data_IF_762679375819
#
_entry.id   IF_762679375819
#
_cell.length_a   1.000
_cell.length_b   1.000
_cell.length_c   1.000
_cell.angle_alpha   90.00
_cell.angle_beta   90.00
_cell.angle_gamma   90.00
#
_symmetry.space_group_name_H-M   'P 1'
#
loop_
_entity.id
_entity.type
_entity.pdbx_description
1 polymer ?
#
# COMPACT_ATOMS: atom_id res chain seq x y z
N UNK A 1 -15.51 19.11 -9.70
CA UNK A 1 -15.75 18.10 -9.65
C UNK A 1 -14.26 17.30 -9.69
N UNK A 2 -13.08 17.44 -9.22
CA UNK A 2 -11.83 16.94 -9.27
C UNK A 2 -12.12 15.34 -10.25
N UNK A 3 -11.51 14.90 -11.03
CA UNK A 3 -11.41 13.29 -10.95
C UNK A 3 -10.34 13.10 -10.81
N UNK A 4 -11.24 12.19 -9.80
CA UNK A 4 -10.09 11.56 -8.84
C UNK A 4 -9.44 10.71 -9.48
N UNK A 5 -8.03 10.98 -9.61
CA UNK A 5 -6.77 9.86 -10.25
C UNK A 5 -6.60 8.29 -9.97
N UNK A 6 -7.20 7.55 -10.92
CA UNK A 6 -7.19 5.93 -10.95
C UNK A 6 -5.76 6.14 -9.58
N UNK A 7 -6.25 5.20 -8.50
CA UNK A 7 -5.65 4.60 -7.70
C UNK A 7 -4.46 3.41 -7.92
N UNK A 8 -3.54 3.37 -7.65
CA UNK A 8 -2.90 1.89 -7.09
C UNK A 8 -2.50 1.91 -5.60
N UNK A 9 -2.63 0.65 -5.04
CA UNK A 9 -2.73 0.34 -3.82
C UNK A 9 -1.54 -0.82 -3.81
N UNK A 10 -0.40 -0.81 -3.12
CA UNK A 10 0.64 -1.88 -2.88
C UNK A 10 0.31 -2.11 -1.84
N UNK A 11 0.25 -4.00 -1.39
CA UNK A 11 -0.05 -4.64 -0.12
C UNK A 11 0.74 -5.49 0.25
N UNK A 12 1.62 -5.21 1.54
CA UNK A 12 2.57 -6.84 1.65
C UNK A 12 1.11 -8.21 1.56
N UNK A 13 0.32 -8.31 2.23
CA UNK A 13 -0.60 -9.74 2.90
C UNK A 13 -1.90 -9.50 1.54
N UNK A 14 -2.27 -10.90 1.65
CA UNK A 14 -3.75 -11.00 1.07
C UNK A 14 -4.92 -10.51 2.04
N UNK A 15 -4.79 -10.47 3.16
CA UNK A 15 -5.90 -9.89 4.00
C UNK A 15 -5.93 -8.35 4.08
N UNK A 16 -4.78 -7.58 3.87
CA UNK A 16 -5.00 -6.07 3.19
C UNK A 16 -5.75 -5.81 2.31
N UNK A 17 -5.47 -6.44 0.66
CA UNK A 17 -6.51 -6.48 -0.31
C UNK A 17 -7.63 -6.92 0.55
N UNK A 18 -7.83 -7.87 0.96
CA UNK A 18 -9.84 -7.82 1.73
C UNK A 18 -10.09 -7.11 2.30
N UNK A 19 -8.92 -6.39 3.58
CA UNK A 19 -9.83 -5.09 3.73
C UNK A 19 -9.72 -4.21 3.14
N UNK A 20 -9.23 -3.98 2.09
CA UNK A 20 -9.59 -2.88 1.67
C UNK A 20 -10.42 -2.70 0.63
N UNK A 21 -10.86 -3.71 -0.02
CA UNK A 21 -12.08 -3.72 -1.16
C UNK A 21 -13.21 -3.84 -0.47
N UNK A 22 -13.06 -4.62 0.85
CA UNK A 22 -14.06 -4.34 2.01
C UNK A 22 -14.50 -2.94 1.95
N UNK A 23 -13.67 -2.00 2.72
CA UNK A 23 -13.70 -1.06 2.43
C UNK A 23 -14.47 -0.14 1.38
N UNK A 24 -13.52 0.01 0.23
CA UNK A 24 -14.11 0.26 -0.58
C UNK A 24 -15.35 0.42 -0.98
N UNK A 25 -15.69 -1.23 -1.03
CA UNK A 25 -17.26 -1.89 -1.04
C UNK A 25 -18.39 -1.29 -0.52
N UNK A 26 -17.89 -0.75 0.63
CA UNK A 26 -19.24 -0.33 1.80
C UNK A 26 -19.17 1.53 1.89
N UNK A 27 -17.74 2.10 1.80
CA UNK A 27 -17.88 3.03 2.39
C UNK A 27 -17.72 4.42 1.59
N UNK A 28 -17.16 3.86 0.06
CA UNK A 28 -16.76 4.48 -0.91
C UNK A 28 -17.95 4.18 -2.46
N UNK A 29 -18.30 3.30 -2.35
CA UNK A 29 -18.85 2.75 -3.47
C UNK A 29 -18.05 3.11 -4.78
N UNK A 30 -16.77 2.65 -4.89
CA UNK A 30 -15.61 2.16 -5.84
C UNK A 30 -15.86 1.11 -6.26
N UNK A 31 -15.47 1.28 -7.79
CA UNK A 31 -14.87 -0.74 -8.11
C UNK A 31 -13.43 -0.81 -7.65
N UNK A 32 -12.96 -2.22 -7.53
CA UNK A 32 -11.90 -2.04 -7.55
C UNK A 32 -11.34 -3.61 -8.47
N UNK A 33 -10.31 -3.34 -8.94
CA UNK A 33 -9.61 -4.73 -9.61
C UNK A 33 -8.51 -4.98 -8.51
N UNK A 34 -8.01 -6.59 -7.99
CA UNK A 34 -7.42 -6.79 -7.53
C UNK A 34 -6.12 -7.65 -8.30
N UNK A 35 -5.49 -7.79 -8.00
CA UNK A 35 -3.65 -8.21 -8.41
C UNK A 35 -3.27 -9.27 -7.48
N UNK A 36 -2.86 -10.36 -7.48
CA UNK A 36 -2.16 -11.33 -6.68
C UNK A 36 -1.08 -12.29 -7.13
N UNK A 37 0.27 -11.36 -7.11
CA UNK A 37 1.42 -11.71 -8.08
C UNK A 37 1.67 -13.43 -7.33
N UNK A 38 1.45 -13.63 -6.46
CA UNK A 38 1.61 -14.83 -5.65
C UNK A 38 1.32 -16.12 -6.74
N UNK A 39 -0.05 -15.76 -7.52
CA UNK A 39 -0.65 -16.36 -8.00
C UNK A 39 0.23 -17.23 -9.84
N UNK A 40 1.67 -16.28 -9.92
CA UNK A 40 2.08 -16.31 -10.99
C UNK A 40 3.36 -16.45 -10.85
N UNK A 41 3.91 -17.47 -11.97
CA UNK A 41 5.78 -18.23 -11.52
C UNK A 41 6.35 -16.62 -11.84
N UNK A 42 7.45 -16.42 -11.57
CA UNK A 42 8.25 -15.35 -11.50
C UNK A 42 8.67 -14.95 -13.21
N UNK A 43 8.72 -15.71 -14.30
CA UNK A 43 9.15 -15.74 -15.62
C UNK A 43 7.83 -14.91 -16.20
N UNK A 44 6.57 -15.39 -15.67
CA UNK A 44 5.07 -14.70 -16.66
C UNK A 44 4.77 -13.38 -15.32
N UNK A 45 5.21 -13.46 -14.16
CA UNK A 45 4.69 -11.98 -13.32
C UNK A 45 4.64 -10.65 -14.22
N UNK A 46 6.03 -10.30 -14.56
CA UNK A 46 6.38 -9.16 -15.13
C UNK A 46 5.53 -8.94 -16.70
N UNK A 47 4.65 -9.96 -17.13
CA UNK A 47 4.51 -9.50 -17.94
C UNK A 47 2.53 -9.53 -17.95
N UNK A 48 2.41 -10.49 -16.98
CA UNK A 48 0.83 -10.09 -16.54
C UNK A 48 0.46 -8.48 -15.54
N UNK A 49 1.63 -8.47 -14.94
CA UNK A 49 1.58 -7.02 -14.06
C UNK A 49 1.61 -5.78 -14.94
N UNK A 50 2.60 -5.83 -15.93
CA UNK A 50 2.18 -4.70 -16.68
C UNK A 50 1.17 -4.55 -17.72
N UNK A 51 0.67 -6.08 -18.33
CA UNK A 51 -0.76 -5.65 -18.98
C UNK A 51 -1.65 -5.74 -17.90
N UNK A 52 -1.95 -5.92 -16.57
CA UNK A 52 -2.78 -5.73 -15.83
C UNK A 52 -3.24 -4.08 -15.50
N UNK A 53 -1.40 -3.55 -15.02
CA UNK A 53 -1.42 -1.87 -14.86
C UNK A 53 -2.10 -1.34 -15.86
N UNK A 54 -1.58 -1.60 -17.33
CA UNK A 54 -2.23 -0.93 -19.00
C UNK A 54 -3.65 -1.06 -18.94
N UNK A 55 -4.22 -2.08 -18.35
CA UNK A 55 -5.68 -2.19 -18.83
C UNK A 55 -6.87 -1.29 -17.87
N UNK A 56 -5.94 -1.20 -16.42
CA UNK A 56 -6.27 -0.59 -15.22
C UNK A 56 -5.92 1.22 -15.66
N UNK A 57 -4.91 1.35 -16.32
CA UNK A 57 -4.85 2.85 -16.73
C UNK A 57 -5.37 3.45 -18.02
N UNK A 58 -6.05 2.29 -18.52
CA UNK A 58 -6.50 2.35 -20.04
C UNK A 58 -8.10 2.97 -19.96
N UNK A 59 -8.58 3.67 -21.20
CA UNK A 59 -9.54 4.19 -21.47
C UNK A 59 -10.46 3.90 -20.98
N UNK A 60 -10.43 2.34 -21.07
CA UNK A 60 -11.89 1.49 -21.27
C UNK A 60 -11.78 0.79 -19.80
N UNK A 61 -10.77 1.17 -18.77
CA UNK A 61 -10.99 0.75 -17.39
C UNK A 61 -12.34 1.26 -16.59
N UNK A 62 -13.11 0.45 -15.73
CA UNK A 62 -13.81 0.34 -14.94
C UNK A 62 -13.88 0.25 -13.56
N UNK A 63 -12.79 0.22 -12.71
CA UNK A 63 -12.05 0.01 -11.75
C UNK A 63 -11.70 1.45 -11.39
N UNK A 64 -12.31 2.33 -9.94
CA UNK A 64 -11.85 3.33 -9.66
C UNK A 64 -10.31 2.82 -8.94
N UNK A 65 -9.49 2.28 -8.48
CA UNK A 65 -8.50 1.36 -7.39
C UNK A 65 -8.31 0.09 -8.08
N UNK A 66 -6.87 -0.13 -7.77
CA UNK A 66 -6.34 -1.72 -8.21
C UNK A 66 -5.34 -1.64 -7.07
N UNK A 67 -6.11 -2.82 -6.19
CA UNK A 67 -5.40 -3.41 -5.20
C UNK A 67 -4.01 -4.27 -5.83
N UNK A 68 -2.84 -3.99 -5.04
CA UNK A 68 -1.93 -5.80 -5.63
C UNK A 68 -0.88 -5.86 -4.58
N UNK A 69 -1.02 -7.36 -4.54
CA UNK A 69 -0.38 -8.20 -2.87
C UNK A 69 0.62 -8.93 -4.15
N UNK A 70 1.77 -9.21 -3.41
CA UNK A 70 2.52 -10.99 -3.36
C UNK A 70 2.13 -11.68 -2.62
N UNK A 71 1.15 -11.57 -1.81
CA UNK A 71 0.27 -12.41 -0.80
C UNK A 71 1.68 -12.95 0.16
N UNK A 72 2.43 -11.86 0.98
CA UNK A 72 3.58 -12.26 1.80
C UNK A 72 4.77 -13.03 1.12
N UNK A 73 5.02 -13.19 0.06
CA UNK A 73 5.90 -13.96 -0.75
C UNK A 73 7.04 -12.81 -1.20
N UNK A 74 7.16 -11.80 -1.06
CA UNK A 74 7.83 -10.42 -1.51
C UNK A 74 7.67 -9.42 -0.76
N UNK A 75 9.19 -8.91 -0.33
CA UNK A 75 9.28 -7.63 0.62
C UNK A 75 8.39 -6.64 -0.79
N UNK A 76 7.50 -5.98 0.18
CA UNK A 76 7.05 -4.24 -0.64
C UNK A 76 8.39 -3.68 -1.11
N UNK A 77 8.93 -3.60 -0.50
CA UNK A 77 10.23 -2.77 -0.86
C UNK A 77 10.59 -2.91 -2.69
N UNK A 78 11.27 -4.07 -2.93
CA UNK A 78 11.68 -4.70 -4.12
C UNK A 78 10.25 -4.66 -4.91
N UNK A 79 9.26 -4.51 -4.73
CA UNK A 79 7.85 -4.57 -5.39
C UNK A 79 7.77 -2.57 -5.93
N UNK A 80 7.77 -1.79 -4.71
CA UNK A 80 7.55 -0.71 -5.05
C UNK A 80 8.47 -0.28 -6.61
N UNK A 81 10.13 -0.40 -5.56
CA UNK A 81 11.68 -0.38 -5.99
C UNK A 81 10.84 -0.17 -7.83
N UNK A 82 10.81 -1.55 -8.46
CA UNK A 82 10.31 -2.30 -9.44
C UNK A 82 9.43 -1.07 -10.05
N UNK A 83 8.27 -0.89 -9.58
CA UNK A 83 7.08 -0.17 -9.91
C UNK A 83 7.18 1.44 -9.72
N UNK A 84 8.02 2.25 -8.84
CA UNK A 84 7.78 2.86 -8.60
C UNK A 84 7.57 4.04 -10.07
N UNK A 85 8.92 4.30 -10.87
CA UNK A 85 8.72 4.48 -12.47
C UNK A 85 7.41 4.83 -13.17
N UNK A 86 7.09 3.77 -14.08
CA UNK A 86 5.82 3.04 -14.35
C UNK A 86 4.38 3.82 -13.42
N UNK A 87 4.29 3.33 -12.01
CA UNK A 87 3.48 4.27 -11.54
C UNK A 87 3.40 5.60 -11.50
N UNK A 88 4.51 6.41 -11.14
CA UNK A 88 4.75 7.88 -11.14
C UNK A 88 5.13 8.79 -12.62
N UNK A 89 5.43 8.00 -13.42
CA UNK A 89 5.70 8.55 -14.88
C UNK A 89 5.08 8.15 -16.17
N UNK A 90 4.77 6.47 -16.12
CA UNK A 90 4.01 6.15 -17.01
C UNK A 90 2.70 5.98 -17.40
N UNK A 91 2.30 5.89 -16.19
CA UNK A 91 0.63 5.83 -15.49
C UNK A 91 0.11 7.07 -15.05
N UNK A 92 1.21 8.01 -14.06
CA UNK A 92 0.81 9.11 -13.93
C UNK A 92 -0.47 8.67 -12.35
N UNK A 93 -0.89 7.89 -12.25
CA UNK A 93 -1.76 7.15 -10.84
C UNK A 93 -1.43 7.88 -9.68
N UNK A 94 -2.66 7.76 -8.86
CA UNK A 94 -2.57 8.00 -7.40
C UNK A 94 -1.42 6.66 -6.87
N UNK A 95 -0.64 6.83 -5.88
CA UNK A 95 0.46 5.45 -5.34
C UNK A 95 -0.15 5.67 -3.57
N UNK A 96 -0.07 4.28 -3.05
CA UNK A 96 -0.64 4.06 -1.55
C UNK A 96 0.18 3.14 -1.29
N UNK A 97 0.84 2.88 -0.65
CA UNK A 97 1.56 1.66 0.16
C UNK A 97 0.24 1.10 1.71
N UNK A 98 0.12 -0.02 1.55
CA UNK A 98 0.03 -0.31 2.96
C UNK A 98 0.83 -2.08 3.01
N UNK A 99 1.31 -1.29 4.31
CA UNK A 99 2.66 -1.89 5.08
C UNK A 99 2.51 -2.58 6.41
N UNK A 100 3.07 -3.56 6.77
CA UNK A 100 2.86 -3.61 8.38
C UNK A 100 4.57 -3.04 8.87
N UNK A 101 4.88 -2.34 9.59
CA UNK A 101 5.70 -1.87 10.65
C UNK A 101 6.47 -3.16 11.65
N UNK A 102 5.76 -4.23 11.45
CA UNK A 102 6.53 -5.33 12.92
C UNK A 102 6.77 -4.49 14.01
N UNK A 103 6.03 -5.58 15.09
CA UNK A 103 5.96 -5.26 16.23
C UNK A 103 7.73 -5.78 16.85
N UNK A 104 9.11 -4.95 16.95
CA UNK A 104 9.88 -5.39 17.87
C UNK A 104 9.48 -5.44 18.71
N UNK A 105 9.56 -6.74 20.01
CA UNK A 105 9.18 -6.97 21.22
C UNK A 105 9.63 -6.44 22.27
N UNK A 106 10.24 -4.67 21.89
CA UNK A 106 10.69 -4.16 23.09
C UNK A 106 10.48 -3.00 23.64
N UNK A 107 10.14 -1.99 21.61
CA UNK A 107 9.65 -1.04 21.63
C UNK A 107 8.19 -0.63 22.12
N UNK A 108 8.19 0.04 23.31
CA UNK A 108 7.06 1.33 23.74
C UNK A 108 6.63 2.18 22.45
N UNK A 109 5.68 2.11 22.33
CA UNK A 109 5.03 3.55 20.68
C UNK A 109 5.07 4.48 21.49
N UNK A 110 6.11 5.13 22.04
CA UNK A 110 5.93 6.68 22.74
C UNK A 110 6.19 7.24 22.05
N UNK A 111 5.60 7.28 20.20
CA UNK A 111 6.11 8.38 19.69
C UNK A 111 7.29 8.71 18.51
N UNK A 112 8.59 8.20 19.47
CA UNK A 112 9.98 8.15 18.76
C UNK A 112 9.97 6.76 18.24
N UNK A 113 9.74 5.61 18.65
CA UNK A 113 10.07 4.35 18.07
C UNK A 113 9.62 4.63 16.84
N UNK A 114 7.86 4.51 16.58
CA UNK A 114 6.86 4.15 15.58
C UNK A 114 7.84 5.52 14.14
N UNK A 115 7.94 6.25 14.76
CA UNK A 115 8.47 7.32 14.09
C UNK A 115 9.88 6.96 13.00
N UNK A 116 10.81 6.30 13.73
CA UNK A 116 11.95 5.62 13.24
C UNK A 116 11.59 4.65 12.46
N UNK A 117 10.81 3.35 12.78
CA UNK A 117 10.46 2.36 11.57
C UNK A 117 9.73 2.82 10.55
N UNK A 118 9.07 3.94 10.70
CA UNK A 118 8.25 4.50 9.16
C UNK A 118 9.59 5.10 8.59
N UNK A 119 10.80 6.11 9.24
CA UNK A 119 11.87 6.51 8.27
C UNK A 119 13.04 4.75 7.67
N UNK A 120 12.96 4.00 8.85
CA UNK A 120 13.53 2.77 8.28
C UNK A 120 12.87 2.43 6.95
N UNK A 121 11.36 2.26 6.73
CA UNK A 121 10.80 1.73 6.12
C UNK A 121 11.12 2.61 4.69
N UNK A 122 11.28 3.75 4.67
CA UNK A 122 11.15 4.85 3.68
C UNK A 122 12.53 5.08 3.14
N UNK A 123 13.73 4.72 4.09
CA UNK A 123 15.02 4.75 3.78
C UNK A 123 14.91 3.49 3.61
N UNK A 124 14.76 2.46 3.57
CA UNK A 124 14.72 1.00 2.78
C UNK A 124 14.07 1.30 1.27
N UNK A 125 12.78 1.64 1.16
CA UNK A 125 12.41 2.01 -0.13
C UNK A 125 13.58 2.81 -0.85
N UNK A 126 14.30 3.92 -0.44
CA UNK A 126 15.31 4.99 -1.00
C UNK A 126 16.44 3.87 -1.27
N UNK A 127 16.62 3.25 -0.94
CA UNK A 127 17.80 2.25 -1.32
C UNK A 127 17.31 1.17 -2.02
N UNK A 128 16.26 0.82 -2.14
CA UNK A 128 16.17 0.19 -3.40
C UNK A 128 15.54 0.48 -4.44
N UNK A 129 15.06 1.54 -4.12
CA UNK A 129 14.98 2.71 -5.82
C UNK A 129 15.85 3.09 -6.57
N UNK A 130 17.06 3.77 -5.31
CA UNK A 130 18.88 3.91 -6.02
C UNK A 130 19.62 2.37 -6.87
N UNK A 131 19.62 1.08 -5.86
CA UNK A 131 19.47 0.34 -6.72
C UNK A 131 19.16 -0.35 -8.07
N UNK A 132 17.96 0.31 -8.01
CA UNK A 132 17.46 0.15 -9.47
C UNK A 132 17.39 0.84 -10.56
N UNK A 133 17.64 2.37 -10.28
CA UNK A 133 17.66 3.41 -11.62
C UNK A 133 18.58 4.28 -11.02
N UNK A 134 19.77 3.70 -10.31
CA UNK A 134 21.65 4.36 -10.49
C UNK A 134 20.81 6.39 -9.99
N UNK A 135 21.09 6.69 -8.90
CA UNK A 135 21.38 8.27 -8.78
C UNK A 135 20.39 9.40 -9.48
N UNK A 136 19.52 8.92 -9.96
CA UNK A 136 18.65 9.61 -10.89
C UNK A 136 17.11 9.85 -10.18
N UNK A 137 16.67 8.94 -9.21
CA UNK A 137 15.84 8.72 -8.19
C UNK A 137 16.36 8.46 -6.87
N UNK A 138 14.79 9.16 -5.63
CA UNK A 138 15.13 8.77 -4.72
C UNK A 138 13.46 9.56 -3.69
N UNK A 139 13.74 9.22 -2.50
CA UNK A 139 12.35 9.27 -1.78
C UNK A 139 13.00 10.41 -0.67
N UNK A 140 11.42 11.31 -0.37
CA UNK A 140 11.76 12.14 0.76
C UNK A 140 10.64 12.01 1.03
N UNK A 141 10.76 12.40 2.87
CA UNK A 141 10.43 12.28 4.19
C UNK A 141 9.08 13.61 4.12
N UNK A 142 8.02 13.67 3.91
CA UNK A 142 6.77 14.66 3.64
C UNK A 142 6.21 15.37 5.08
N UNK A 143 5.37 14.35 5.03
CA UNK A 143 4.54 14.47 6.38
C UNK A 143 3.89 13.39 7.20
N UNK A 144 3.73 13.88 8.52
CA UNK A 144 2.24 12.35 8.99
C UNK A 144 1.11 13.25 9.16
N UNK A 145 0.30 12.63 8.51
CA UNK A 145 -1.29 13.19 8.24
C UNK A 145 -2.07 12.57 9.99
N UNK A 146 -1.77 11.41 10.55
CA UNK A 146 -2.36 11.16 11.28
C UNK A 146 -1.76 9.65 12.22
N UNK A 147 -2.74 9.72 12.90
CA UNK A 147 -2.22 8.46 14.02
C UNK A 147 -3.30 8.08 14.81
N UNK A 148 -3.79 6.74 14.24
CA UNK A 148 -4.60 5.60 15.00
C UNK A 148 -4.36 5.10 15.88
N UNK A 149 -5.17 3.97 16.98
CA UNK A 149 -4.25 3.17 17.37
C UNK A 149 -3.67 1.96 16.83
N UNK A 150 -3.93 1.72 16.08
CA UNK A 150 -3.85 0.63 15.48
C UNK A 150 -2.88 0.95 14.05
N UNK A 151 -3.50 2.33 13.34
CA UNK A 151 -2.70 2.45 12.08
C UNK A 151 -1.69 4.04 12.28
N UNK A 152 -1.00 4.34 10.89
CA UNK A 152 -0.68 5.32 11.18
C UNK A 152 -0.37 5.93 9.30
N UNK A 153 -1.22 7.52 9.49
CA UNK A 153 -0.71 7.75 7.28
C UNK A 153 -0.28 8.61 7.69
N UNK A 154 1.01 8.64 6.39
CA UNK A 154 1.92 9.87 6.38
C UNK A 154 1.94 10.01 4.57
N UNK A 155 2.81 10.70 4.66
CA UNK A 155 2.93 11.28 3.00
C UNK A 155 4.79 10.66 2.59
N UNK A 156 5.10 10.41 1.60
CA UNK A 156 6.22 10.60 1.01
C UNK A 156 6.61 10.94 -0.48
N UNK A 157 7.09 11.82 -0.74
CA UNK A 157 7.83 12.33 -2.15
C UNK A 157 8.34 11.03 -2.75
N UNK A 158 8.41 10.66 -4.65
CA UNK A 158 8.90 10.07 -5.42
C UNK A 158 9.32 10.94 -6.08
N UNK A 159 11.34 10.98 -6.37
CA UNK A 159 11.59 12.38 -6.79
C UNK A 159 12.32 11.33 -8.32
N UNK A 160 12.20 12.15 -9.41
CA UNK A 160 13.25 11.24 -10.38
C UNK A 160 13.66 12.78 -11.19
N UNK A 161 14.87 12.67 -11.54
CA UNK A 161 15.74 13.95 -12.51
C UNK A 161 14.64 14.03 -13.47
N UNK A 162 14.47 15.41 -14.09
CA UNK A 162 13.69 15.85 -15.14
C UNK A 162 12.46 15.56 -14.83
N UNK A 163 11.75 14.71 -14.34
CA UNK A 163 9.96 14.67 -13.83
C UNK A 163 9.97 16.02 -12.45
N UNK A 164 8.45 16.14 -12.51
CA UNK A 164 7.66 17.08 -11.16
C UNK A 164 7.86 16.05 -9.77
N UNK A 165 8.27 15.98 -8.91
CA UNK A 165 8.24 15.12 -7.74
C UNK A 165 6.43 14.91 -7.60
N UNK A 166 6.49 13.47 -7.19
CA UNK A 166 4.74 12.66 -6.84
C UNK A 166 5.24 12.00 -5.79
N UNK A 167 3.99 12.88 -5.06
CA UNK A 167 3.68 12.46 -3.51
C UNK A 167 3.22 11.09 -3.85
N UNK A 168 2.91 10.13 -2.65
CA UNK A 168 2.19 8.97 -2.07
C UNK A 168 2.15 8.72 -0.68
N UNK A 169 0.84 8.23 -1.19
CA UNK A 169 0.29 7.84 0.43
C UNK A 169 1.02 6.63 1.31
N UNK A 170 1.37 6.79 2.12
CA UNK A 170 1.49 4.98 3.21
C UNK A 170 0.88 4.86 4.22
N UNK A 171 -0.52 3.98 4.34
CA UNK A 171 -1.00 3.47 5.73
C UNK A 171 -0.35 2.68 6.13
N UNK A 172 0.10 2.55 7.44
CA UNK A 172 0.81 1.60 7.74
C UNK A 172 0.35 1.11 9.23
N UNK A 173 0.07 -0.04 9.94
CA UNK A 173 -0.18 -0.70 10.77
C UNK A 173 0.83 -1.02 11.97
N UNK A 174 0.91 -0.51 13.15
CA UNK A 174 1.56 -0.87 14.23
C UNK A 174 2.44 -1.85 14.19
N UNK A 175 1.70 -2.74 14.17
CA UNK A 175 1.85 -4.66 14.25
C UNK A 175 2.00 -5.34 12.73
N UNK A 176 0.51 -5.50 12.94
CA UNK A 176 -0.05 -6.31 11.64
C UNK A 176 -1.56 -6.06 11.57
N UNK A 177 -1.93 -6.01 10.34
CA UNK A 177 -3.51 -6.40 10.40
C UNK A 177 -4.07 -7.11 11.25
N UNK A 178 -3.51 -8.30 10.87
CA UNK A 178 -3.92 -9.60 11.97
C UNK A 178 -4.05 -9.04 13.53
N UNK A 179 -2.93 -8.36 14.09
CA UNK A 179 -2.83 -8.20 15.57
C UNK A 179 -4.24 -6.98 16.06
N UNK A 180 -3.97 -6.05 14.82
CA UNK A 180 -4.99 -4.67 14.74
C UNK A 180 -6.53 -5.26 14.75
N UNK A 181 -7.23 -6.06 13.91
CA UNK A 181 -8.23 -6.69 13.86
C UNK A 181 -8.48 -7.98 14.85
N UNK A 182 -7.36 -8.42 15.51
CA UNK A 182 -8.17 -9.49 16.47
C UNK A 182 -7.84 -10.86 15.78
N UNK A 183 -7.17 -11.17 14.25
CA UNK A 183 -7.38 -12.18 13.47
C UNK A 183 -6.05 -12.96 14.23
N UNK A 184 -6.67 -14.20 14.50
CA UNK A 184 -5.49 -15.50 15.06
C UNK A 184 -5.80 -16.44 13.58
N UNK A 185 -4.55 -17.73 13.75
CA UNK A 185 -5.00 -19.05 12.95
C UNK A 185 -6.28 -19.71 13.08
N UNK A 186 -6.94 -19.31 14.19
CA UNK A 186 -7.87 -20.41 14.51
C UNK A 186 -9.14 -19.83 13.70
N UNK A 187 -9.34 -18.73 13.74
CA UNK A 187 -10.25 -18.14 12.64
C UNK A 187 -10.42 -18.60 11.28
N UNK A 188 -11.87 -19.19 11.20
CA UNK A 188 -12.11 -19.70 9.96
C UNK A 188 -12.81 -18.22 8.56
N UNK A 189 -12.58 -17.91 7.68
CA UNK A 189 -13.13 -17.39 6.32
C UNK A 189 -14.40 -16.20 6.84
N UNK A 190 -15.43 -17.13 7.88
CA UNK A 190 -16.07 -16.53 7.94
C UNK A 190 -16.05 -15.44 9.59
N UNK A 191 -15.18 -15.88 11.16
CA UNK A 191 -15.08 -15.34 11.75
C UNK A 191 -13.36 -13.82 11.15
N UNK A 192 -12.85 -14.20 10.00
CA UNK A 192 -11.97 -13.03 9.57
C UNK A 192 -13.05 -12.09 8.96
N UNK A 193 -13.88 -12.39 7.95
CA UNK A 193 -14.27 -11.42 7.68
C UNK A 193 -15.38 -10.62 8.66
N UNK A 194 -16.02 -11.24 9.68
CA UNK A 194 -16.73 -10.72 10.87
C UNK A 194 -15.76 -9.79 11.47
N UNK A 195 -14.61 -9.89 12.14
CA UNK A 195 -13.30 -9.15 12.57
C UNK A 195 -12.68 -7.73 11.59
N UNK A 196 -12.81 -8.35 10.42
CA UNK A 196 -12.43 -6.83 9.48
C UNK A 196 -13.20 -6.16 9.18
N UNK A 197 -15.16 -6.49 9.29
CA UNK A 197 -15.87 -5.79 8.89
C UNK A 197 -16.33 -5.00 10.72
N UNK A 198 -15.95 -5.19 11.59
CA UNK A 198 -16.02 -4.91 13.22
C UNK A 198 -14.63 -3.49 12.75
N UNK A 199 -13.36 -4.20 12.75
CA UNK A 199 -12.12 -3.40 12.76
C UNK A 199 -12.73 -1.69 11.69
N UNK A 200 -13.24 -1.97 10.27
CA UNK A 200 -13.19 -0.76 9.67
C UNK A 200 -14.45 -0.08 10.25
N UNK A 201 -15.57 -0.54 10.94
CA UNK A 201 -16.67 0.24 11.81
C UNK A 201 -15.86 0.68 13.05
N UNK A 202 -15.18 0.57 13.39
CA UNK A 202 -14.45 0.61 14.58
C UNK A 202 -13.28 1.89 14.14
N UNK A 203 -12.63 1.81 12.98
CA UNK A 203 -11.63 2.36 12.68
C UNK A 203 -11.71 3.67 11.29
N UNK A 204 -12.89 3.72 10.86
CA UNK A 204 -13.36 4.74 9.64
C UNK A 204 -12.46 5.48 9.12
N UNK A 205 -11.94 6.36 10.04
CA UNK A 205 -10.96 7.47 9.94
C UNK A 205 -9.63 6.87 9.36
N UNK A 206 -8.79 6.04 9.91
CA UNK A 206 -7.95 5.30 9.18
C UNK A 206 -7.76 5.65 8.19
N UNK A 207 -8.71 5.18 7.30
CA UNK A 207 -8.77 4.63 5.51
C UNK A 207 -8.90 6.24 4.88
N UNK A 208 -10.06 7.22 5.29
CA UNK A 208 -10.71 8.57 4.77
C UNK A 208 -9.45 9.28 3.56
N UNK A 209 -8.48 9.45 4.18
CA UNK A 209 -7.33 10.32 4.15
C UNK A 209 -6.40 9.46 2.75
N UNK A 210 -5.75 8.12 2.73
CA UNK A 210 -5.10 7.32 1.77
C UNK A 210 -5.84 6.05 0.91
N UNK A 211 -7.34 6.26 0.94
CA UNK A 211 -8.22 5.24 0.28
C UNK A 211 -9.57 5.95 0.22
#
# INVERSE_FOLDING_TARGET
MSQERDRVVLCEGRRDVRLLKRFHDRERHCSCDTFHGGNYTADNLKNFESNKLQQFTGRRNRDDVFLKSEGGLTDLKPLFARLARPLFHTFEVAVCLVVDLDRADHDRWDGLGGRKRYHDLLDGLDERVDDIYTRNCGITHDQFYRRGQYTFAAQATFTHDGYAPAAFDVLAFRSSLEDAAGITDEDDEEDETAKLDAFLTENPESFDRVL
#
